data_IF_532614365248
#
_entry.id   IF_532614365248
#
_cell.length_a   1.000
_cell.length_b   1.000
_cell.length_c   1.000
_cell.angle_alpha   90.00
_cell.angle_beta   90.00
_cell.angle_gamma   90.00
#
_symmetry.space_group_name_H-M   'P 1'
#
loop_
_entity.id
_entity.type
_entity.pdbx_description
1 polymer ?
#
# COMPACT_ATOMS: atom_id res chain seq x y z
N UNK A 1 -10.31 -6.39 3.11
CA UNK A 1 -9.01 -7.52 3.36
C UNK A 1 -9.45 -7.69 4.78
N UNK A 2 -9.21 -9.14 4.60
CA UNK A 2 -8.84 -9.67 6.16
C UNK A 2 -7.77 -9.88 6.48
N UNK A 3 -7.33 -9.30 7.51
CA UNK A 3 -5.61 -9.43 8.06
C UNK A 3 -5.34 -9.94 9.42
N UNK A 4 -5.06 -11.22 9.07
CA UNK A 4 -4.46 -11.67 10.75
C UNK A 4 -3.50 -11.08 11.80
N UNK A 5 -3.93 -9.55 11.68
CA UNK A 5 -3.05 -8.31 12.38
C UNK A 5 -3.48 -7.29 12.29
N UNK A 6 -3.73 -6.43 13.36
CA UNK A 6 -4.82 -5.10 13.75
C UNK A 6 -3.68 -4.12 13.56
N UNK A 7 -3.63 -3.33 11.85
CA UNK A 7 -2.64 -2.74 11.94
C UNK A 7 -2.52 -1.77 12.55
N UNK A 8 -1.21 -0.44 13.46
CA UNK A 8 -1.65 0.56 13.60
C UNK A 8 -1.83 1.70 13.14
N UNK A 9 -1.34 1.71 11.67
CA UNK A 9 -1.34 2.79 10.42
C UNK A 9 -0.77 1.76 9.54
N UNK A 10 -1.16 2.44 8.17
CA UNK A 10 -1.23 1.89 7.02
C UNK A 10 -0.87 3.23 5.98
N UNK A 11 0.50 2.60 5.37
CA UNK A 11 1.44 3.82 4.72
C UNK A 11 1.20 2.94 3.11
N UNK A 12 0.76 4.17 2.22
CA UNK A 12 0.99 3.91 0.67
C UNK A 12 2.42 4.47 0.09
N UNK A 13 3.81 3.72 -0.26
CA UNK A 13 4.86 3.95 -0.79
C UNK A 13 4.37 5.01 -2.10
N UNK A 14 4.35 5.94 -2.16
CA UNK A 14 4.17 6.83 -4.00
C UNK A 14 5.21 6.06 -4.78
N UNK A 15 6.36 6.25 -4.99
CA UNK A 15 7.04 6.02 -6.06
C UNK A 15 7.02 4.30 -6.15
N UNK A 16 7.18 3.78 -7.61
CA UNK A 16 7.14 2.67 -7.75
C UNK A 16 8.63 1.41 -7.31
N UNK A 17 8.33 0.76 -7.06
CA UNK A 17 9.23 -0.31 -6.73
C UNK A 17 9.67 -1.44 -7.35
N UNK A 18 10.87 -1.85 -7.59
CA UNK A 18 11.51 -3.19 -8.72
C UNK A 18 10.81 -4.25 -7.78
N UNK A 19 9.62 -5.15 -8.45
CA UNK A 19 9.70 -6.23 -7.62
C UNK A 19 10.37 -7.66 -7.23
N UNK A 20 11.70 -7.47 -7.70
CA UNK A 20 12.81 -8.29 -7.47
C UNK A 20 13.03 -8.23 -5.55
N UNK A 21 12.92 -6.76 -5.72
CA UNK A 21 12.87 -6.75 -3.69
C UNK A 21 12.21 -7.61 -3.63
N UNK A 22 12.26 -7.75 -1.90
CA UNK A 22 11.52 -9.02 -1.31
C UNK A 22 11.78 -7.93 0.37
N UNK A 23 11.81 -9.04 1.15
CA UNK A 23 11.56 -8.13 2.27
C UNK A 23 12.49 -7.34 3.06
N UNK A 24 13.64 -7.55 2.77
CA UNK A 24 15.28 -7.12 2.74
C UNK A 24 15.24 -5.30 1.86
N UNK A 25 14.98 -5.82 0.64
CA UNK A 25 14.66 -4.34 0.13
C UNK A 25 13.44 -3.41 0.34
N UNK A 26 12.88 -4.25 0.38
CA UNK A 26 11.38 -2.99 1.42
C UNK A 26 11.57 -2.43 2.26
N UNK A 27 11.97 -3.26 3.48
CA UNK A 27 13.01 -2.85 4.82
C UNK A 27 13.36 -1.51 4.24
N UNK A 28 14.37 -1.76 3.79
CA UNK A 28 15.42 -0.27 3.31
C UNK A 28 14.52 0.30 2.80
N UNK A 29 13.80 1.03 1.63
CA UNK A 29 13.29 1.19 1.41
C UNK A 29 11.97 2.53 2.66
N UNK A 30 11.25 1.48 3.41
CA UNK A 30 10.84 2.38 4.22
C UNK A 30 11.31 2.93 5.15
N UNK A 31 12.61 2.77 5.47
CA UNK A 31 13.94 3.09 6.63
C UNK A 31 14.27 4.53 6.08
N UNK A 32 14.77 4.34 4.56
CA UNK A 32 15.61 5.65 4.14
C UNK A 32 14.87 6.55 2.99
N UNK A 33 13.52 5.96 2.71
CA UNK A 33 12.91 6.72 1.71
C UNK A 33 11.31 7.08 2.27
N UNK A 34 11.05 6.35 3.22
CA UNK A 34 9.63 6.69 4.07
C UNK A 34 9.78 7.31 5.69
N UNK A 35 11.49 6.73 5.97
CA UNK A 35 11.82 6.92 7.46
C UNK A 35 10.50 7.22 8.76
N UNK A 36 10.34 6.00 8.70
CA UNK A 36 9.44 5.32 9.82
C UNK A 36 9.75 4.08 10.11
N UNK A 37 9.11 3.55 11.36
CA UNK A 37 9.90 2.28 12.07
C UNK A 37 9.61 1.15 11.36
N UNK A 38 10.23 0.81 10.44
CA UNK A 38 9.70 -0.68 9.72
C UNK A 38 9.28 -1.98 10.76
N UNK A 39 9.30 -2.06 12.78
CA UNK A 39 8.88 -3.00 13.03
C UNK A 39 7.55 -2.48 13.67
N UNK A 40 7.12 -1.21 13.58
CA UNK A 40 5.90 -0.49 14.40
C UNK A 40 4.92 -1.21 14.20
N UNK A 41 4.25 -2.50 13.49
CA UNK A 41 3.34 -3.07 13.12
C UNK A 41 2.19 -2.39 12.24
N UNK A 42 2.76 -1.13 11.21
CA UNK A 42 2.60 -0.82 10.42
C UNK A 42 2.59 -1.58 9.37
N UNK A 43 1.06 -1.57 8.32
CA UNK A 43 1.34 -2.19 6.66
C UNK A 43 2.25 -0.31 6.10
N UNK A 44 2.72 -1.42 5.10
CA UNK A 44 3.79 -0.76 4.20
C UNK A 44 3.14 -1.22 2.79
N UNK A 45 2.47 -0.59 1.94
CA UNK A 45 1.69 -0.85 0.60
C UNK A 45 2.95 -0.17 -1.08
N UNK A 46 3.45 -1.35 -1.22
CA UNK A 46 4.22 -0.84 -2.70
C UNK A 46 3.70 -1.26 -4.29
N UNK A 47 4.11 -0.92 -5.17
CA UNK A 47 3.20 -0.75 -6.52
C UNK A 47 4.58 -1.26 -7.22
N UNK A 48 4.39 -1.92 -8.52
CA UNK A 48 5.26 -1.93 -9.07
C UNK A 48 5.05 -1.11 -10.15
N UNK A 49 6.16 -0.83 -11.31
CA UNK A 49 5.67 0.15 -12.10
C UNK A 49 4.74 0.11 -13.40
N UNK A 50 4.23 -0.99 -13.60
CA UNK A 50 3.16 -1.95 -14.14
C UNK A 50 1.71 -1.66 -13.71
N UNK A 51 2.12 -1.50 -12.35
CA UNK A 51 0.39 -1.05 -11.73
C UNK A 51 -0.04 -2.47 -11.52
N UNK A 52 0.25 -3.65 -11.77
CA UNK A 52 -0.62 -4.81 -11.54
C UNK A 52 -0.02 -5.74 -10.80
N UNK A 53 0.96 -5.16 -9.80
CA UNK A 53 1.44 -5.96 -8.64
C UNK A 53 1.32 -5.39 -7.31
N UNK A 54 0.86 -5.62 -6.48
CA UNK A 54 0.90 -4.90 -5.23
C UNK A 54 1.78 -6.10 -4.15
N UNK A 55 2.59 -5.41 -2.98
CA UNK A 55 3.08 -6.27 -2.38
C UNK A 55 2.59 -5.33 -0.92
N UNK A 56 2.54 -5.86 0.22
CA UNK A 56 2.02 -5.16 1.34
C UNK A 56 3.25 -6.46 2.66
N UNK A 57 4.33 -5.56 3.08
CA UNK A 57 5.21 -5.58 3.99
C UNK A 57 4.46 -5.30 5.31
N UNK A 58 4.58 -5.58 6.54
CA UNK A 58 4.49 -5.77 8.07
C UNK A 58 5.12 -6.52 8.81
N UNK A 59 5.34 -6.25 9.94
CA UNK A 59 5.78 -6.57 11.44
C UNK A 59 5.02 -7.94 11.90
N UNK A 60 4.96 -8.89 12.05
CA UNK A 60 4.25 -9.83 13.19
C UNK A 60 4.61 -10.06 13.94
N UNK A 61 4.96 -9.49 15.32
CA UNK A 61 5.41 -9.78 16.55
C UNK A 61 7.13 -10.10 16.56
N UNK A 62 6.92 -11.30 15.76
CA UNK A 62 8.31 -12.45 15.49
C UNK A 62 8.90 -12.12 14.55
N UNK A 63 8.60 -11.45 13.09
CA UNK A 63 9.33 -11.58 12.10
C UNK A 63 8.07 -10.59 10.99
N UNK A 64 8.90 -10.49 9.61
CA UNK A 64 8.37 -9.71 8.08
C UNK A 64 7.26 -10.75 7.71
N UNK A 65 5.97 -10.39 7.59
CA UNK A 65 5.15 -10.56 6.94
C UNK A 65 5.09 -10.30 5.31
N UNK A 66 4.97 -10.84 4.36
CA UNK A 66 5.25 -10.15 3.05
C UNK A 66 3.59 -10.91 2.60
N UNK A 67 2.68 -9.74 2.22
CA UNK A 67 1.50 -10.21 1.48
C UNK A 67 1.71 -9.70 0.08
N UNK A 68 1.39 -10.36 -1.07
CA UNK A 68 1.43 -10.23 -2.40
C UNK A 68 -0.04 -10.55 -3.22
N UNK A 69 -0.46 -9.26 -4.19
CA UNK A 69 -1.55 -9.82 -5.27
C UNK A 69 -1.10 -9.51 -6.68
N UNK A 70 -1.11 -10.14 -7.20
CA UNK A 70 -1.21 -9.31 -8.82
C UNK A 70 -2.60 -9.24 -9.64
N UNK A 71 -2.94 -8.14 -9.89
CA UNK A 71 -4.34 -8.59 -11.22
C UNK A 71 -3.42 -8.67 -12.08
N UNK A 72 -4.96 -9.96 -12.63
CA UNK A 72 -4.76 -10.71 -14.40
C UNK A 72 -5.29 -9.46 -15.02
N UNK A 73 -6.08 -8.77 -15.14
CA UNK A 73 -6.49 -7.73 -16.15
C UNK A 73 -6.53 -6.57 -16.30
N UNK A 74 -6.91 -5.99 -14.81
CA UNK A 74 -6.69 -4.43 -14.53
C UNK A 74 -5.40 -3.97 -14.25
N UNK A 75 -5.50 -2.94 -13.49
CA UNK A 75 -4.34 -2.35 -12.99
C UNK A 75 -4.73 -1.52 -11.48
N UNK A 76 -3.92 -1.50 -10.64
CA UNK A 76 -3.74 -0.62 -9.47
C UNK A 76 -4.48 0.97 -10.09
N UNK A 77 -5.26 1.75 -9.23
CA UNK A 77 -5.17 2.82 -9.44
C UNK A 77 -4.18 3.61 -8.77
N UNK A 78 -3.39 3.76 -8.51
CA UNK A 78 -2.04 4.18 -7.70
C UNK A 78 -2.11 5.86 -8.25
N UNK A 79 -2.07 6.40 -6.55
CA UNK A 79 -1.88 7.82 -6.41
C UNK A 79 -1.29 8.08 -7.09
N UNK A 80 -0.36 9.16 -7.91
CA UNK A 80 0.27 9.60 -8.20
C UNK A 80 0.69 11.21 -8.39
N UNK A 81 -0.82 11.63 -7.76
CA UNK A 81 -0.47 13.40 -7.44
C UNK A 81 0.17 13.34 -6.39
N UNK A 82 0.42 12.94 -5.38
CA UNK A 82 0.60 13.37 -3.73
C UNK A 82 2.02 13.60 -3.85
N UNK A 83 2.54 14.55 -3.24
CA UNK A 83 3.52 15.15 -2.93
C UNK A 83 4.57 14.66 -2.34
N UNK A 84 4.06 13.96 -0.92
CA UNK A 84 5.09 13.43 -0.19
C UNK A 84 5.01 11.53 -0.43
N UNK A 85 6.24 11.11 -0.05
CA UNK A 85 6.98 9.80 -0.19
C UNK A 85 5.80 9.14 0.09
N UNK A 86 4.88 8.92 1.04
CA UNK A 86 4.00 8.02 1.42
C UNK A 86 2.47 9.00 1.86
N UNK A 87 1.57 7.98 1.47
CA UNK A 87 0.76 8.56 2.00
C UNK A 87 -0.63 7.44 2.97
N UNK A 88 -0.93 8.12 4.05
CA UNK A 88 -1.79 6.77 4.86
C UNK A 88 -2.92 6.84 4.47
N UNK A 89 -3.64 5.70 4.57
CA UNK A 89 -4.78 4.85 3.99
C UNK A 89 -5.57 4.59 5.73
N UNK A 90 -6.68 4.78 5.44
CA UNK A 90 -7.71 3.55 6.54
C UNK A 90 -8.02 2.59 5.78
N UNK A 91 -8.33 1.53 6.46
CA UNK A 91 -9.23 0.33 6.33
C UNK A 91 -9.79 0.03 5.22
N UNK A 92 -10.87 1.23 5.20
CA UNK A 92 -12.15 1.47 3.89
C UNK A 92 -11.16 1.70 2.45
N UNK A 93 -10.30 2.95 2.55
CA UNK A 93 -9.28 3.07 1.77
C UNK A 93 -8.37 2.26 0.89
N UNK A 94 -7.90 1.23 1.81
CA UNK A 94 -7.11 -0.02 1.97
C UNK A 94 -7.50 -1.21 1.17
N UNK A 95 -9.27 -0.97 1.32
CA UNK A 95 -10.04 -2.21 0.46
C UNK A 95 -10.30 -1.45 -1.07
N UNK A 96 -10.51 -0.58 -0.54
CA UNK A 96 -10.71 0.18 -2.25
C UNK A 96 -9.62 0.12 -3.02
N UNK A 97 -8.42 0.49 -2.71
CA UNK A 97 -7.35 -0.08 -3.09
C UNK A 97 -7.28 -1.49 -4.04
N UNK A 98 -6.94 -2.40 -3.08
CA UNK A 98 -6.99 -3.72 -3.05
C UNK A 98 -7.70 -4.59 -4.32
N UNK A 99 -9.16 -3.84 -4.16
CA UNK A 99 -9.92 -4.16 -5.63
C UNK A 99 -9.80 -3.26 -6.46
N UNK A 100 -9.19 -2.27 -7.00
CA UNK A 100 -8.73 -1.77 -8.26
C UNK A 100 -9.29 0.13 -8.04
N UNK A 101 -9.58 0.66 -7.00
CA UNK A 101 -10.77 1.61 -6.98
C UNK A 101 -9.70 2.87 -6.64
N UNK A 102 -9.38 3.69 -6.96
CA UNK A 102 -8.96 5.24 -7.00
C UNK A 102 -9.03 5.28 -5.43
N UNK A 103 -8.16 5.46 -4.40
CA UNK A 103 -8.47 5.72 -2.76
C UNK A 103 -8.63 7.34 -2.93
N UNK A 104 -8.37 7.89 -3.77
CA UNK A 104 -8.41 9.78 -3.44
C UNK A 104 -9.78 10.04 -4.03
N UNK A 105 -9.60 9.97 -5.68
CA UNK A 105 -10.78 10.00 -6.59
C UNK A 105 -11.82 9.25 -6.05
N UNK A 106 -12.34 8.03 -5.50
CA UNK A 106 -13.08 7.46 -5.05
C UNK A 106 -13.75 7.92 -4.12
N UNK A 107 -13.31 8.65 -2.99
CA UNK A 107 -13.77 9.44 -1.99
C UNK A 107 -14.68 10.32 -2.40
N UNK A 108 -14.10 11.52 -3.68
CA UNK A 108 -14.70 12.50 -3.97
C UNK A 108 -16.22 11.97 -5.23
N UNK A 109 -16.06 11.05 -6.16
CA UNK A 109 -17.77 10.36 -6.94
C UNK A 109 -18.33 10.07 -6.12
N UNK A 110 -17.90 9.09 -4.75
CA UNK A 110 -19.02 8.79 -3.78
C UNK A 110 -19.49 9.77 -3.50
N UNK A 111 -19.14 10.60 -3.21
CA UNK A 111 -20.06 11.85 -2.79
C UNK A 111 -20.87 12.35 -3.59
N UNK A 112 -20.73 12.76 -4.95
CA UNK A 112 -21.50 12.45 -6.32
C UNK A 112 -22.37 11.66 -6.30
N UNK A 113 -21.93 10.54 -6.06
CA UNK A 113 -22.75 9.20 -6.79
C UNK A 113 -24.25 9.27 -5.47
N UNK A 114 -23.84 9.42 -4.45
CA UNK A 114 -24.86 9.31 -3.31
C UNK A 114 -26.12 10.39 -3.29
N UNK A 115 -26.07 11.26 -4.33
CA UNK A 115 -27.43 11.98 -4.83
C UNK A 115 -28.11 11.50 -6.24
#
# INVERSE_FOLDING_TARGET
MKMFVQPSHIYLHRQFVDFRKSINGLSVIIESEINLPVMSGALFIFCNKAKDKLKILYWDKTGFALWYKRLEKDKFKWPSRIDEACLELDEQQLSWLLEGYDVIGHQAVSYQNIM
#
